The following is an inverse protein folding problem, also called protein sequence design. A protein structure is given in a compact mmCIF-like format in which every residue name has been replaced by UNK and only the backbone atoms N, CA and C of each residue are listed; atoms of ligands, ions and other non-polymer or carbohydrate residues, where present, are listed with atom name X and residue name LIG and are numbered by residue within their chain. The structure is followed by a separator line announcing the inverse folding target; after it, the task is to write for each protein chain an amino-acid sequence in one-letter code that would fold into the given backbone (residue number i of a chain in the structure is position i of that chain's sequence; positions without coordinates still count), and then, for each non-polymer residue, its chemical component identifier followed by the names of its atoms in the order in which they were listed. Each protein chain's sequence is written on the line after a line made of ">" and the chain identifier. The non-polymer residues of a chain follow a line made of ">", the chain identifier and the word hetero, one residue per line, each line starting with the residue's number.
data_IF_116106477562
#
_entry.id   IF_116106477562
#
_cell.length_a   1.000
_cell.length_b   1.000
_cell.length_c   1.000
_cell.angle_alpha   90.00
_cell.angle_beta   90.00
_cell.angle_gamma   90.00
#
_symmetry.space_group_name_H-M   'P 1'
#
loop_
_entity.id
_entity.type
_entity.pdbx_description
1 polymer ?
#
# COMPACT_ATOMS: atom_id res chain seq x y z
N UNK A 1 21.61 4.54 12.19
CA UNK A 1 20.01 4.39 11.74
C UNK A 1 19.52 4.73 13.37
N UNK A 2 18.96 5.77 13.61
CA UNK A 2 17.90 5.55 14.75
C UNK A 2 16.89 4.73 14.83
N UNK A 3 16.92 4.09 15.96
CA UNK A 3 15.61 2.93 16.38
C UNK A 3 14.63 3.97 17.31
N UNK A 4 13.40 4.12 16.83
CA UNK A 4 12.29 4.47 17.70
C UNK A 4 11.74 3.19 18.07
N UNK A 5 12.02 2.94 19.42
CA UNK A 5 11.03 1.71 20.26
C UNK A 5 10.35 1.98 21.45
N UNK A 6 10.28 3.54 21.20
CA UNK A 6 8.94 3.88 22.54
C UNK A 6 7.91 4.63 21.81
N UNK A 7 6.56 5.03 22.26
CA UNK A 7 5.71 5.53 22.29
C UNK A 7 6.47 7.61 22.36
N UNK A 8 7.09 7.57 23.28
CA UNK A 8 7.51 9.27 23.65
C UNK A 8 8.57 9.68 22.68
N UNK A 9 9.48 8.73 22.26
CA UNK A 9 11.04 8.80 21.10
C UNK A 9 9.83 8.78 19.63
N UNK A 10 9.13 8.16 19.76
CA UNK A 10 8.34 8.50 18.15
C UNK A 10 7.50 9.69 18.06
N UNK A 11 6.87 9.99 19.16
CA UNK A 11 6.30 11.59 19.16
C UNK A 11 7.18 12.39 18.81
N UNK A 12 8.37 12.59 19.26
CA UNK A 12 9.51 13.68 19.05
C UNK A 12 9.83 13.68 17.88
N UNK A 13 9.81 12.28 17.13
CA UNK A 13 10.21 12.39 15.68
C UNK A 13 9.24 12.83 14.96
N UNK A 14 8.04 12.08 14.73
CA UNK A 14 6.76 12.38 14.11
C UNK A 14 6.07 13.16 14.31
N UNK A 15 5.95 14.04 15.45
CA UNK A 15 5.24 15.22 15.46
C UNK A 15 6.22 16.40 16.12
N UNK A 16 7.38 16.78 16.25
CA UNK A 16 8.32 17.37 17.30
C UNK A 16 9.18 17.86 16.03
N UNK A 17 9.78 16.83 15.45
CA UNK A 17 11.12 16.92 14.37
C UNK A 17 10.25 16.47 13.13
N UNK A 18 8.96 16.33 12.85
CA UNK A 18 8.11 15.99 11.37
C UNK A 18 8.73 16.41 9.99
N UNK A 19 9.45 17.54 10.35
CA UNK A 19 9.81 18.32 8.99
C UNK A 19 11.15 17.39 8.29
N UNK A 20 12.41 17.20 9.61
CA UNK A 20 13.47 16.32 9.49
C UNK A 20 13.32 15.49 9.28
N UNK A 21 12.17 14.09 9.61
CA UNK A 21 12.30 13.20 9.26
C UNK A 21 11.76 13.41 8.38
N UNK A 22 10.75 13.91 7.84
CA UNK A 22 9.71 13.76 6.66
C UNK A 22 9.91 13.40 5.53
N UNK A 23 11.67 13.62 4.93
CA UNK A 23 12.27 13.85 3.84
C UNK A 23 12.50 12.48 3.98
N UNK A 24 11.79 11.03 2.32
CA UNK A 24 12.37 9.92 2.74
C UNK A 24 14.14 10.05 1.46
N UNK A 25 14.82 9.42 2.11
CA UNK A 25 16.15 9.07 1.62
C UNK A 25 15.70 9.02 -0.19
N UNK A 26 16.70 9.55 -0.80
CA UNK A 26 16.82 8.99 -2.07
C UNK A 26 16.60 8.10 -1.85
N UNK A 27 15.91 6.52 -2.45
CA UNK A 27 16.39 5.26 -2.71
C UNK A 27 17.69 5.44 -3.78
N UNK A 28 18.58 4.18 -2.56
CA UNK A 28 20.15 3.77 -3.26
C UNK A 28 19.38 2.47 -4.32
N UNK A 29 18.59 2.52 -4.45
CA UNK A 29 17.57 1.93 -5.73
C UNK A 29 17.59 3.06 -7.04
N UNK A 30 18.02 2.35 -8.54
CA UNK A 30 17.59 3.21 -8.80
C UNK A 30 16.41 3.63 -9.55
N UNK A 31 15.77 4.98 -9.76
CA UNK A 31 14.36 5.17 -10.20
C UNK A 31 13.97 4.63 -11.22
N UNK A 32 14.16 4.22 -12.07
CA UNK A 32 14.41 3.25 -12.95
C UNK A 32 13.39 1.75 -12.81
N UNK A 33 14.19 0.94 -11.17
CA UNK A 33 13.92 -0.09 -11.00
C UNK A 33 12.61 -0.10 -9.84
N UNK A 34 12.12 1.12 -9.87
CA UNK A 34 10.83 1.54 -8.53
C UNK A 34 9.89 1.34 -9.85
N UNK A 35 8.61 1.08 -9.28
CA UNK A 35 7.41 0.95 -10.10
C UNK A 35 6.77 2.19 -10.55
N UNK A 36 7.07 2.34 -12.07
CA UNK A 36 6.51 3.79 -12.62
C UNK A 36 7.42 4.14 -12.50
N UNK A 37 9.21 4.23 -12.95
CA UNK A 37 10.10 5.18 -13.05
C UNK A 37 10.33 5.84 -11.26
N UNK A 38 10.09 5.14 -10.29
CA UNK A 38 10.14 6.31 -9.06
C UNK A 38 8.96 7.44 -9.02
N UNK A 39 7.99 7.55 -9.89
CA UNK A 39 7.38 9.07 -10.37
C UNK A 39 6.05 8.97 -9.68
N UNK A 40 6.27 7.67 -8.38
CA UNK A 40 4.75 7.53 -7.46
C UNK A 40 5.12 8.29 -6.31
N UNK A 41 4.04 9.29 -5.91
CA UNK A 41 3.93 10.06 -4.70
C UNK A 41 4.60 9.54 -3.42
N UNK A 42 4.06 8.36 -3.55
CA UNK A 42 4.44 7.53 -2.47
C UNK A 42 5.97 7.18 -1.55
N UNK A 43 6.88 7.15 -3.35
CA UNK A 43 8.53 7.34 -2.79
C UNK A 43 8.87 9.01 -2.86
N UNK A 44 8.19 10.04 -3.11
CA UNK A 44 8.78 11.09 -3.48
C UNK A 44 9.27 11.64 -2.02
N UNK A 45 10.08 12.38 -2.64
CA UNK A 45 10.75 13.40 -1.17
C UNK A 45 9.96 14.11 -1.19
N UNK A 46 9.91 15.30 0.60
CA UNK A 46 8.89 15.53 0.70
C UNK A 46 9.61 17.05 0.36
N UNK A 47 8.57 17.86 -0.58
CA UNK A 47 8.65 18.65 -1.61
C UNK A 47 7.33 18.93 -2.36
N UNK A 48 7.06 20.07 -2.55
CA UNK A 48 6.48 20.60 -3.17
C UNK A 48 5.28 19.68 -3.78
N UNK A 49 5.86 19.35 -4.22
CA UNK A 49 5.15 17.90 -5.27
C UNK A 49 4.28 16.89 -4.86
N UNK A 50 4.89 16.51 -3.36
CA UNK A 50 4.66 15.59 -2.55
C UNK A 50 3.80 15.61 -1.61
N UNK A 51 3.67 17.33 -1.33
CA UNK A 51 2.78 17.96 -0.25
C UNK A 51 1.23 17.90 -1.09
N UNK A 52 1.49 18.84 -2.30
CA UNK A 52 0.45 18.76 -3.02
C UNK A 52 -0.53 17.45 -3.27
N UNK A 53 0.42 16.28 -3.14
CA UNK A 53 -0.40 15.19 -3.51
C UNK A 53 -1.07 14.76 -2.34
N UNK A 54 -0.40 14.87 -1.34
CA UNK A 54 -1.17 14.50 0.18
C UNK A 54 -2.37 15.28 0.58
N UNK A 55 -2.03 17.13 0.06
CA UNK A 55 -3.37 17.63 0.06
C UNK A 55 -4.46 17.13 -0.35
N UNK A 56 -4.75 16.36 -1.95
CA UNK A 56 -5.61 16.15 -2.72
C UNK A 56 -5.78 14.97 -1.95
N UNK A 57 -5.22 13.71 -1.64
CA UNK A 57 -5.34 12.60 -0.97
C UNK A 57 -6.40 13.11 0.47
N UNK A 58 -5.64 13.80 1.46
CA UNK A 58 -6.95 14.33 2.17
C UNK A 58 -7.68 14.92 2.49
N UNK A 59 -8.03 15.88 1.13
CA UNK A 59 -8.76 16.95 1.16
C UNK A 59 -9.85 16.37 0.04
N UNK A 60 -9.65 15.56 -0.58
CA UNK A 60 -10.37 15.40 -1.84
C UNK A 60 -10.65 13.74 -1.45
N UNK A 61 -9.68 12.60 -1.54
CA UNK A 61 -10.20 11.43 -1.19
C UNK A 61 -10.58 10.72 -0.21
N UNK A 62 -10.10 11.07 0.69
CA UNK A 62 -10.29 10.68 2.49
C UNK A 62 -10.49 11.88 3.40
N UNK A 63 -10.71 12.99 2.87
CA UNK A 63 -11.26 14.61 3.58
C UNK A 63 -12.64 13.63 4.07
N UNK A 64 -13.40 14.36 5.28
CA UNK A 64 -14.60 14.36 6.20
C UNK A 64 -16.20 14.28 4.96
N UNK A 65 -16.16 15.31 3.76
CA UNK A 65 -17.22 15.32 2.37
C UNK A 65 -16.78 14.32 1.71
N UNK A 66 -15.64 13.62 1.48
CA UNK A 66 -15.81 12.36 0.16
C UNK A 66 -15.66 10.81 1.26
N UNK A 67 -15.81 10.82 2.71
CA UNK A 67 -16.19 10.03 3.30
C UNK A 67 -17.38 10.00 3.99
N UNK A 68 -18.23 11.27 3.61
CA UNK A 68 -19.79 11.39 4.08
C UNK A 68 -20.60 10.75 2.50
N UNK A 69 -20.08 11.67 1.64
CA UNK A 69 -20.47 10.85 0.06
C UNK A 69 -20.59 9.47 -0.18
N UNK A 70 -19.08 9.00 0.13
CA UNK A 70 -18.99 7.66 0.11
C UNK A 70 -19.66 6.35 1.12
N UNK A 71 -20.51 6.91 1.50
CA UNK A 71 -21.14 6.23 2.91
C UNK A 71 -21.98 4.90 2.28
N UNK A 72 -22.81 5.26 1.36
CA UNK A 72 -23.29 4.84 0.47
C UNK A 72 -23.06 3.79 -0.22
N UNK A 73 -22.14 3.88 -0.76
CA UNK A 73 -21.11 3.05 -1.37
C UNK A 73 -20.23 1.74 -0.26
N UNK A 74 -20.15 2.36 0.98
CA UNK A 74 -19.10 1.59 1.61
C UNK A 74 -20.58 0.50 2.55
N UNK A 75 -21.52 1.23 3.23
CA UNK A 75 -22.88 0.35 3.34
C UNK A 75 -22.92 -0.69 2.24
N UNK A 76 -23.49 -0.67 1.50
CA UNK A 76 -23.36 -1.28 0.29
C UNK A 76 -22.91 -2.39 -0.07
N UNK A 77 -21.27 -2.52 -0.35
CA UNK A 77 -20.18 -3.73 -0.56
C UNK A 77 -20.11 -3.70 1.24
N UNK A 78 -20.16 -3.76 1.97
CA UNK A 78 -20.53 -4.68 3.34
C UNK A 78 -21.48 -5.25 3.23
N UNK A 79 -22.77 -4.86 2.73
CA UNK A 79 -23.91 -5.79 3.26
C UNK A 79 -23.74 -6.51 2.06
N UNK A 80 -23.04 -6.55 0.87
CA UNK A 80 -23.28 -7.63 -0.40
C UNK A 80 -22.02 -8.41 0.25
N UNK A 81 -21.17 -8.30 0.94
CA UNK A 81 -19.97 -9.19 1.89
C UNK A 81 -20.74 -9.76 2.50
N UNK A 82 -21.64 -9.97 3.63
CA UNK A 82 -21.84 -10.16 4.75
C UNK A 82 -23.26 -10.78 3.98
N UNK A 83 -23.94 -10.98 3.14
CA UNK A 83 -24.56 -11.99 2.05
C UNK A 83 -23.77 -12.82 1.25
N UNK A 84 -22.86 -12.35 1.07
CA UNK A 84 -21.81 -13.67 0.18
C UNK A 84 -21.41 -14.44 1.52
N UNK A 85 -21.00 -13.91 2.45
CA UNK A 85 -20.73 -14.55 4.27
C UNK A 85 -21.58 -15.72 4.08
N UNK A 86 -22.83 -15.13 4.67
CA UNK A 86 -24.32 -16.21 4.80
C UNK A 86 -24.57 -16.94 3.83
N UNK A 87 -24.39 -16.25 2.28
CA UNK A 87 -24.94 -17.93 1.08
C UNK A 87 -23.99 -19.08 1.21
N UNK A 88 -22.64 -18.63 1.43
CA UNK A 88 -21.74 -19.84 1.59
C UNK A 88 -21.55 -20.26 2.96
N UNK A 89 -21.89 -19.86 3.75
CA UNK A 89 -22.09 -20.43 5.38
C UNK A 89 -23.44 -21.83 5.08
N UNK A 90 -24.32 -20.97 4.63
CA UNK A 90 -25.78 -21.47 4.34
C UNK A 90 -25.57 -22.97 3.21
N UNK A 91 -24.55 -22.84 2.56
CA UNK A 91 -23.87 -23.80 1.58
C UNK A 91 -23.14 -25.09 1.81
N UNK A 92 -22.51 -24.78 3.41
CA UNK A 92 -21.33 -25.29 4.02
C UNK A 92 -19.94 -25.38 3.31
N UNK A 93 -19.98 -24.04 2.69
CA UNK A 93 -18.96 -24.29 2.06
C UNK A 93 -17.78 -23.36 3.15
N UNK A 94 -16.36 -23.42 2.83
CA UNK A 94 -15.85 -23.08 3.83
C UNK A 94 -15.52 -21.58 3.65
N UNK A 95 -15.08 -20.50 4.59
CA UNK A 95 -15.09 -19.30 4.49
C UNK A 95 -13.73 -18.55 4.04
N UNK A 96 -13.35 -18.15 2.98
CA UNK A 96 -11.97 -17.40 3.24
C UNK A 96 -12.28 -16.21 3.24
N UNK A 97 -12.06 -15.66 4.66
CA UNK A 97 -12.61 -14.73 5.40
C UNK A 97 -11.75 -13.42 5.10
N UNK A 98 -10.02 -13.96 4.43
CA UNK A 98 -8.85 -13.07 4.43
C UNK A 98 -9.26 -12.67 3.22
N UNK A 99 -9.52 -12.97 1.86
CA UNK A 99 -9.95 -13.36 0.17
C UNK A 99 -11.38 -12.37 0.43
N UNK A 100 -12.29 -12.43 1.31
CA UNK A 100 -13.41 -12.15 1.55
C UNK A 100 -13.25 -10.23 2.05
N UNK A 101 -12.41 -10.29 2.82
CA UNK A 101 -12.01 -8.64 3.35
C UNK A 101 -11.12 -8.42 2.26
N UNK A 102 -10.31 -8.73 1.56
CA UNK A 102 -9.53 -8.23 -0.02
C UNK A 102 -10.53 -7.69 -0.52
N UNK A 103 -11.67 -8.46 -1.33
CA UNK A 103 -12.71 -7.68 -2.21
C UNK A 103 -13.45 -7.31 -1.69
N UNK A 104 -14.31 -6.95 -0.18
CA UNK A 104 -14.48 -5.32 0.31
C UNK A 104 -13.66 -4.41 0.39
N UNK A 105 -12.57 -4.57 0.42
CA UNK A 105 -11.73 -3.50 0.37
C UNK A 105 -11.58 -3.14 -0.69
N UNK A 106 -10.42 -3.50 -1.79
CA UNK A 106 -10.70 -3.27 -3.06
C UNK A 106 -12.05 -3.18 -3.50
N UNK A 107 -12.96 -3.44 -3.55
CA UNK A 107 -14.46 -2.61 -4.22
C UNK A 107 -14.88 -1.70 -3.37
N UNK A 108 -14.50 -1.48 -2.44
CA UNK A 108 -14.86 -0.05 -1.76
C UNK A 108 -14.10 0.86 -2.38
N UNK A 109 -12.82 0.85 -2.44
CA UNK A 109 -12.03 1.50 -2.63
C UNK A 109 -12.13 2.28 -3.85
N UNK A 110 -12.37 0.87 -5.29
CA UNK A 110 -12.12 0.82 -6.45
C UNK A 110 -13.81 1.57 -6.78
N UNK A 111 -15.20 1.36 -6.23
CA UNK A 111 -15.73 2.38 -6.40
C UNK A 111 -16.05 3.44 -6.16
N UNK A 112 -15.20 4.35 -4.58
CA UNK A 112 -15.03 5.83 -4.24
C UNK A 112 -14.11 6.11 -5.58
N UNK A 113 -13.34 5.28 -6.16
CA UNK A 113 -12.17 6.14 -7.04
C UNK A 113 -12.51 6.23 -8.45
N UNK A 114 -13.07 5.16 -8.83
CA UNK A 114 -13.78 5.34 -10.45
C UNK A 114 -15.50 5.01 -10.63
N UNK A 115 -16.29 4.68 -9.55
CA UNK A 115 -17.57 4.05 -9.50
C UNK A 115 -17.98 2.90 -10.25
N UNK A 116 -16.84 2.15 -10.18
CA UNK A 116 -16.54 0.78 -10.51
C UNK A 116 -16.20 -0.78 -9.48
N UNK A 117 -16.70 -1.57 -9.71
CA UNK A 117 -16.21 -2.65 -8.68
C UNK A 117 -15.24 -3.45 -9.83
N UNK A 118 -13.72 -3.85 -8.83
CA UNK A 118 -12.57 -4.69 -9.41
C UNK A 118 -12.44 -6.04 -8.87
N UNK A 119 -13.16 -6.10 -8.06
CA UNK A 119 -13.26 -7.81 -7.68
C UNK A 119 -14.35 -8.37 -7.59
N UNK A 120 -15.48 -8.45 -8.43
CA UNK A 120 -16.53 -9.54 -8.70
C UNK A 120 -16.85 -10.57 -8.63
N UNK A 121 -15.56 -11.13 -8.76
CA UNK A 121 -15.50 -12.76 -8.55
C UNK A 121 -13.95 -12.78 -7.96
N UNK A 122 -14.53 -14.07 -7.37
CA UNK A 122 -12.91 -14.66 -6.62
C UNK A 122 -11.56 -14.69 -7.29
N UNK A 123 -11.57 -15.39 -8.56
CA UNK A 123 -10.70 -14.93 -9.69
C UNK A 123 -9.91 -13.75 -9.40
N UNK A 124 -10.67 -12.65 -9.84
CA UNK A 124 -10.00 -11.25 -9.69
C UNK A 124 -9.82 -11.14 -8.75
N UNK A 125 -10.18 -11.01 -7.31
CA UNK A 125 -9.49 -10.75 -5.90
C UNK A 125 -8.37 -11.24 -5.82
N UNK A 126 -8.38 -12.66 -6.14
CA UNK A 126 -7.20 -13.32 -5.85
C UNK A 126 -6.30 -13.31 -6.48
N UNK A 127 -5.88 -12.71 -8.22
CA UNK A 127 -5.31 -11.73 -8.68
C UNK A 127 -4.64 -10.49 -8.16
N UNK A 128 -5.19 -9.59 -7.52
CA UNK A 128 -5.10 -8.81 -7.20
C UNK A 128 -4.60 -8.56 -5.92
N UNK A 129 -5.07 -9.78 -5.31
CA UNK A 129 -3.96 -10.35 -3.48
C UNK A 129 -2.27 -10.91 -3.71
N UNK A 130 -2.51 -11.75 -5.42
CA UNK A 130 -1.30 -12.01 -5.58
C UNK A 130 -0.58 -10.78 -6.28
N UNK A 131 -1.05 -9.56 -7.01
CA UNK A 131 -0.03 -8.79 -7.55
C UNK A 131 0.52 -8.09 -6.21
N UNK A 132 -0.58 -7.75 -5.13
CA UNK A 132 -0.09 -6.67 -3.90
C UNK A 132 0.92 -7.47 -3.02
N UNK A 133 0.92 -8.49 -3.08
CA UNK A 133 1.73 -9.47 -2.42
C UNK A 133 3.25 -9.79 -3.16
N UNK A 134 3.45 -9.79 -4.15
CA UNK A 134 4.68 -9.63 -5.08
C UNK A 134 4.88 -8.10 -5.19
N UNK A 135 4.13 -7.62 -5.04
CA UNK A 135 4.79 -6.22 -5.44
C UNK A 135 5.42 -5.89 -3.96
N UNK A 136 4.71 -5.79 -2.83
CA UNK A 136 5.44 -5.95 -1.17
C UNK A 136 6.62 -6.85 -1.17
N UNK A 137 6.61 -7.68 -1.47
CA UNK A 137 8.22 -9.05 -1.68
C UNK A 137 8.90 -8.08 -2.26
N UNK A 138 8.37 -7.82 -2.99
CA UNK A 138 9.69 -7.12 -4.70
C UNK A 138 10.17 -5.75 -3.50
N UNK A 139 9.14 -4.90 -3.03
CA UNK A 139 9.63 -3.44 -1.96
C UNK A 139 10.27 -4.23 -1.01
N UNK A 140 9.71 -5.46 -0.04
CA UNK A 140 10.95 -5.48 1.32
C UNK A 140 12.08 -5.91 0.72
N UNK A 141 12.82 -6.26 -0.78
CA UNK A 141 14.30 -7.10 -1.03
C UNK A 141 14.37 -5.73 -1.76
N UNK A 142 13.49 -4.86 -2.12
CA UNK A 142 14.65 -3.56 -2.65
C UNK A 142 15.13 -2.70 -0.99
N UNK A 143 14.39 -2.81 -0.25
CA UNK A 143 14.80 -2.47 1.31
C UNK A 143 15.80 -2.76 1.70
N UNK A 144 15.59 -4.29 1.57
CA UNK A 144 17.22 -4.81 1.78
C UNK A 144 18.36 -4.79 1.80
N UNK A 145 18.43 -4.42 0.05
CA UNK A 145 19.32 -4.37 -0.53
C UNK A 145 19.75 -2.86 -0.17
N UNK A 146 18.99 -1.85 0.07
CA UNK A 146 19.35 -0.45 0.39
C UNK A 146 20.46 -0.45 1.56
N UNK A 147 19.77 -1.34 3.03
CA UNK A 147 20.68 -1.29 3.83
C UNK A 147 22.15 -2.00 3.96
N UNK A 148 21.97 -3.25 2.90
CA UNK A 148 23.00 -3.88 2.77
C UNK A 148 24.37 -2.97 1.83
N UNK A 149 24.09 -2.04 1.43
CA UNK A 149 24.94 -1.51 0.22
C UNK A 149 26.22 -1.40 1.09
N UNK A 150 26.14 -0.84 2.21
CA UNK A 150 27.23 -0.55 2.96
C UNK A 150 28.31 -1.62 3.06
N UNK A 151 27.46 -2.77 3.51
CA UNK A 151 28.38 -4.13 3.62
C UNK A 151 28.62 -5.02 1.89
N UNK A 152 28.19 -4.29 0.70
CA UNK A 152 28.98 -4.89 -0.78
C UNK A 152 30.10 -5.64 -0.98
N UNK A 153 31.08 -4.64 0.29
CA UNK A 153 32.38 -5.33 0.02
C UNK A 153 32.33 -6.96 0.92
N UNK A 154 31.47 -7.26 1.82
CA UNK A 154 31.79 -8.55 2.58
C UNK A 154 31.05 -9.78 1.36
N UNK A 155 30.71 -9.26 -0.32
CA UNK A 155 30.36 -10.25 -1.19
C UNK A 155 28.93 -10.54 -1.24
N UNK A 156 28.20 -9.28 -1.15
CA UNK A 156 26.92 -9.34 -0.79
C UNK A 156 26.36 -9.04 -1.97
N UNK A 157 27.35 -8.56 -3.24
CA UNK A 157 26.92 -7.70 -4.26
C UNK A 157 25.82 -8.69 -5.54
N UNK A 158 25.73 -9.89 -5.50
CA UNK A 158 24.95 -10.82 -5.79
C UNK A 158 23.51 -10.48 -6.32
N UNK A 159 23.36 -9.88 -5.41
CA UNK A 159 21.45 -9.69 -5.14
C UNK A 159 21.40 -8.92 -6.73
N UNK A 160 21.90 -8.12 -7.37
CA UNK A 160 21.61 -7.02 -8.21
C UNK A 160 20.82 -8.47 -9.64
N UNK A 161 21.78 -10.00 -9.75
CA UNK A 161 21.44 -10.71 -10.79
C UNK A 161 19.87 -11.04 -11.13
N UNK A 162 19.37 -10.80 -10.07
CA UNK A 162 18.00 -11.25 -9.78
C UNK A 162 16.88 -10.36 -10.37
N UNK A 163 17.18 -9.10 -10.31
CA UNK A 163 16.65 -7.83 -10.50
C UNK A 163 16.50 -7.53 -11.90
N UNK A 164 17.60 -8.06 -12.64
CA UNK A 164 17.56 -7.90 -14.19
C UNK A 164 17.05 -8.77 -14.95
N UNK A 165 15.75 -9.84 -14.50
CA UNK A 165 15.14 -10.93 -15.03
C UNK A 165 13.63 -10.94 -15.19
N UNK A 166 12.88 -9.45 -14.96
CA UNK A 166 11.84 -8.83 -14.48
C UNK A 166 11.72 -7.54 -15.18
#
# INVERSE_FOLDING_TARGET
>A
QLLASSASVAAEIYKTHDLAFGSRQPSVVDDEKLPYDGSTFINAQYREYWKFMKKICISKLFGPHALAASRGVRFEELHFFLQRMFDTASCMKPIDEALGLVMLTNNTVCRMAMSARCSDKYDKAEKCRNLVQETIELAVKLSIGVVLVPFKWLGFGSTESKIRML
#
